data_IF_386328754015
#
_entry.id   IF_386328754015
#
_cell.length_a   1.000
_cell.length_b   1.000
_cell.length_c   1.000
_cell.angle_alpha   90.00
_cell.angle_beta   90.00
_cell.angle_gamma   90.00
#
_symmetry.space_group_name_H-M   'P 1'
#
loop_
_entity.id
_entity.type
_entity.pdbx_description
1 polymer ?
#
# COMPACT_ATOMS: atom_id res chain seq x y z
N UNK A 1 -4.95 -15.42 -8.78
CA UNK A 1 -4.96 -14.68 -9.36
C UNK A 1 -3.30 -13.71 -9.49
N UNK A 2 -2.67 -13.47 -10.88
CA UNK A 2 -1.26 -13.51 -11.39
C UNK A 2 -1.38 -11.66 -11.40
N UNK A 3 -0.54 -11.15 -9.87
CA UNK A 3 -0.69 -9.73 -9.61
C UNK A 3 0.53 -9.29 -10.42
N UNK A 4 -0.36 -8.01 -11.13
CA UNK A 4 1.26 -7.27 -12.36
C UNK A 4 1.78 -6.42 -11.00
N UNK A 5 2.74 -6.67 -9.80
CA UNK A 5 3.36 -5.89 -8.78
C UNK A 5 3.45 -4.45 -9.47
N UNK A 6 4.33 -4.24 -11.04
CA UNK A 6 4.59 -3.12 -11.66
C UNK A 6 3.34 -2.27 -11.68
N UNK A 7 2.37 -2.64 -12.18
CA UNK A 7 1.34 -2.06 -11.96
C UNK A 7 0.92 -0.78 -10.77
N UNK A 8 0.85 -2.11 -9.61
CA UNK A 8 0.59 -1.41 -8.44
C UNK A 8 1.78 -0.82 -8.14
N UNK A 9 2.89 -0.74 -7.79
CA UNK A 9 3.93 0.17 -7.76
C UNK A 9 3.75 1.18 -8.37
N UNK A 10 3.29 1.11 -9.62
CA UNK A 10 2.97 2.55 -10.43
C UNK A 10 1.71 3.33 -9.77
N UNK A 11 0.57 2.67 -9.54
CA UNK A 11 -0.52 2.84 -9.10
C UNK A 11 -0.09 3.80 -7.71
N UNK A 12 0.47 3.24 -6.70
CA UNK A 12 1.29 3.72 -5.61
C UNK A 12 1.92 4.60 -5.57
N UNK A 13 2.98 4.98 -6.38
CA UNK A 13 3.67 5.92 -6.51
C UNK A 13 2.70 7.26 -7.26
N UNK A 14 2.16 6.90 -8.26
CA UNK A 14 1.24 8.10 -8.56
C UNK A 14 0.52 8.31 -7.42
N UNK A 15 -0.42 7.73 -6.87
CA UNK A 15 -0.97 8.16 -5.94
C UNK A 15 -0.35 9.03 -4.70
N UNK A 16 0.99 8.79 -4.07
CA UNK A 16 1.75 9.46 -3.42
C UNK A 16 2.50 10.91 -3.75
N UNK A 17 2.35 10.71 -5.25
CA UNK A 17 2.65 12.53 -5.45
C UNK A 17 1.53 13.04 -5.66
N UNK A 18 0.28 12.14 -6.04
CA UNK A 18 -1.33 13.43 -6.43
C UNK A 18 -1.48 13.75 -4.52
N UNK A 19 -1.40 13.12 -3.67
CA UNK A 19 -1.68 13.01 -2.72
C UNK A 19 -0.43 14.15 -1.03
N UNK A 20 0.52 14.31 -2.22
CA UNK A 20 1.84 15.19 -1.71
C UNK A 20 2.85 14.37 -0.99
N UNK A 21 2.20 13.01 -0.21
CA UNK A 21 2.96 12.31 0.48
C UNK A 21 4.78 12.28 0.79
N UNK A 22 4.87 12.03 -0.96
CA UNK A 22 6.19 12.44 -1.08
C UNK A 22 6.49 13.57 -1.85
N UNK A 23 7.75 14.37 -1.40
CA UNK A 23 8.92 13.76 -0.95
C UNK A 23 8.90 13.87 0.83
N UNK A 24 7.70 14.33 1.15
CA UNK A 24 7.79 15.14 2.88
C UNK A 24 8.01 13.59 4.01
N UNK A 25 7.30 12.00 3.36
CA UNK A 25 7.59 11.25 4.03
C UNK A 25 8.17 10.03 3.42
N UNK A 26 8.95 9.07 3.75
CA UNK A 26 9.89 8.20 3.41
C UNK A 26 8.34 6.75 3.57
N UNK A 27 8.20 6.68 2.38
CA UNK A 27 6.65 5.74 2.42
C UNK A 27 7.38 5.18 1.39
N UNK A 28 6.82 3.30 1.66
CA UNK A 28 7.12 2.18 0.88
C UNK A 28 6.08 1.55 0.56
N UNK A 29 5.98 0.46 -0.39
CA UNK A 29 4.49 -0.74 -0.44
C UNK A 29 5.43 -2.13 -0.11
N UNK A 30 5.30 -2.76 0.54
CA UNK A 30 5.50 -4.00 0.84
C UNK A 30 3.92 -5.07 0.58
N UNK A 31 4.41 -5.98 0.11
CA UNK A 31 3.58 -7.44 -0.48
C UNK A 31 3.42 -8.42 0.78
N UNK A 32 2.66 -8.44 1.28
CA UNK A 32 2.38 -9.84 2.69
C UNK A 32 1.84 -11.28 1.39
N UNK A 33 2.49 -12.20 1.94
CA UNK A 33 2.77 -13.55 1.02
C UNK A 33 1.95 -14.24 2.45
N UNK A 34 1.89 -14.05 3.89
CA UNK A 34 1.11 -14.93 4.97
C UNK A 34 -0.12 -15.30 4.46
N UNK A 35 -0.33 -16.49 4.35
CA UNK A 35 -1.80 -16.85 4.13
C UNK A 35 -2.97 -16.87 5.34
N UNK A 36 -2.00 -16.51 5.96
CA UNK A 36 -2.85 -16.43 8.00
C UNK A 36 -3.19 -14.97 7.95
N UNK A 37 -2.31 -14.09 6.99
CA UNK A 37 -2.58 -12.41 6.95
C UNK A 37 -4.34 -12.50 6.57
N UNK A 38 -5.07 -11.79 7.26
CA UNK A 38 -6.62 -11.76 7.24
C UNK A 38 -7.08 -10.08 6.80
N UNK A 39 -6.03 -9.39 6.67
CA UNK A 39 -6.41 -7.83 6.14
C UNK A 39 -6.15 -8.48 4.72
N UNK A 40 -6.97 -6.71 3.71
CA UNK A 40 -6.71 -6.57 2.51
C UNK A 40 -5.20 -5.58 1.97
N UNK A 41 -5.39 -5.05 3.39
CA UNK A 41 -3.63 -3.67 3.57
C UNK A 41 -3.81 -3.68 4.83
N UNK A 42 -2.77 -2.67 4.87
CA UNK A 42 -2.72 -2.02 6.61
C UNK A 42 -2.16 -1.07 6.11
N UNK A 43 -1.74 0.20 6.79
CA UNK A 43 -1.14 1.14 6.51
C UNK A 43 0.21 1.70 8.32
N UNK A 44 1.35 1.40 8.19
CA UNK A 44 2.08 1.65 9.14
C UNK A 44 2.89 3.35 9.12
N UNK A 45 2.77 3.58 10.26
CA UNK A 45 2.98 5.20 10.37
C UNK A 45 4.31 5.28 11.40
N UNK A 46 5.45 5.88 11.28
CA UNK A 46 5.92 6.85 12.38
C UNK A 46 6.40 7.69 12.00
N UNK A 47 5.63 8.58 13.16
CA UNK A 47 5.45 10.29 12.97
C UNK A 47 6.52 10.35 13.25
N UNK A 48 7.40 10.14 14.17
CA UNK A 48 8.78 10.78 14.63
C UNK A 48 9.61 10.77 13.51
N UNK A 49 10.18 9.63 12.95
CA UNK A 49 11.14 9.65 11.71
C UNK A 49 10.41 9.98 10.05
N UNK A 50 8.76 10.21 10.19
CA UNK A 50 8.51 10.11 9.25
C UNK A 50 8.84 9.34 7.79
N UNK A 51 8.21 8.36 8.40
CA UNK A 51 8.44 7.12 7.93
C UNK A 51 7.13 6.21 7.42
N UNK A 52 6.54 5.79 6.76
CA UNK A 52 5.30 4.87 6.49
C UNK A 52 5.24 3.50 5.46
N UNK A 53 4.77 2.60 5.98
CA UNK A 53 5.14 1.37 4.95
C UNK A 53 3.34 1.21 4.62
N UNK A 54 2.77 0.40 3.46
CA UNK A 54 1.70 0.49 3.45
C UNK A 54 1.73 -1.26 2.64
N UNK A 55 1.47 -1.85 3.42
CA UNK A 55 1.08 -3.47 3.64
C UNK A 55 -0.08 -3.99 2.77
N UNK A 56 0.00 -4.34 1.60
CA UNK A 56 -0.78 -5.14 0.81
C UNK A 56 -0.96 -6.58 0.73
N UNK A 57 -2.19 -7.20 0.61
CA UNK A 57 -2.20 -8.83 1.22
C UNK A 57 -2.14 -8.99 -0.80
N UNK A 58 -1.26 -10.16 -0.99
CA UNK A 58 -0.76 -10.94 -2.05
C UNK A 58 -1.33 -12.41 -2.23
N UNK A 59 -0.75 -12.86 -0.62
CA UNK A 59 -1.24 -14.30 -0.82
C UNK A 59 -3.31 -14.26 -1.09
N UNK A 60 -3.66 -13.61 -0.22
CA UNK A 60 -5.15 -13.69 -0.78
C UNK A 60 -5.97 -12.77 -0.43
N UNK A 61 -5.47 -12.34 -1.80
CA UNK A 61 -6.55 -10.61 -2.57
C UNK A 61 -8.27 -11.37 -2.10
N UNK A 62 -8.25 -10.57 -0.90
CA UNK A 62 -10.39 -10.88 -0.79
C UNK A 62 -10.96 -10.02 -2.00
N UNK A 63 -10.11 -8.73 -2.47
CA UNK A 63 -11.10 -7.67 -3.30
C UNK A 63 -10.03 -7.80 -4.36
N UNK A 64 -10.90 -7.72 -5.90
CA UNK A 64 -10.57 -7.81 -7.01
C UNK A 64 -9.65 -6.78 -7.47
N UNK A 65 -9.90 -5.33 -6.77
CA UNK A 65 -9.28 -3.89 -7.33
C UNK A 65 -8.11 -3.58 -5.83
N UNK A 66 -7.03 -4.09 -6.49
CA UNK A 66 -5.87 -3.75 -5.91
C UNK A 66 -5.26 -1.63 -5.36
N UNK A 67 -5.53 -1.59 -6.22
CA UNK A 67 -5.73 -0.03 -6.56
C UNK A 67 -6.28 0.76 -5.36
N UNK A 68 -7.69 0.25 -5.74
CA UNK A 68 -8.64 0.86 -4.31
C UNK A 68 -8.21 0.65 -2.53
N UNK A 69 -7.71 -0.55 -2.62
CA UNK A 69 -7.14 -0.60 -1.52
C UNK A 69 -5.57 0.27 -0.96
N UNK A 70 -5.05 0.48 -2.33
CA UNK A 70 -4.11 1.64 -1.99
C UNK A 70 -5.08 2.92 -1.43
N UNK A 71 -5.64 3.37 -2.21
CA UNK A 71 -6.13 4.54 -1.89
C UNK A 71 -6.65 4.77 -0.62
N UNK A 72 -7.39 3.87 -0.48
CA UNK A 72 -7.83 3.37 1.03
C UNK A 72 -7.39 3.63 2.06
N UNK A 73 -6.29 2.63 2.17
CA UNK A 73 -5.32 2.88 3.08
C UNK A 73 -4.45 3.97 3.18
N UNK A 74 -4.08 4.96 2.07
CA UNK A 74 -3.16 6.54 2.40
C UNK A 74 -4.26 7.35 2.32
N UNK A 75 -5.23 7.31 1.84
CA UNK A 75 -6.14 8.60 2.65
C UNK A 75 -6.85 7.96 4.40
N UNK A 76 -6.71 6.88 4.88
CA UNK A 76 -7.53 6.80 6.15
C UNK A 76 -6.17 6.90 7.34
N UNK A 77 -4.97 6.89 6.29
CA UNK A 77 -4.17 7.06 7.62
C UNK A 77 -3.64 8.22 8.18
#
# INVERSE_FOLDING_TARGET
MNVDENKIIQSFENWCKKLRISPGWDIRIEFVDDINWRKTGDFKVDCDDRKAVLLLNRANPKQENLEEVIVHELLLA
#
